data_IF_990787390196
#
_entry.id   IF_990787390196
#
_cell.length_a   1.000
_cell.length_b   1.000
_cell.length_c   1.000
_cell.angle_alpha   90.00
_cell.angle_beta   90.00
_cell.angle_gamma   90.00
#
_symmetry.space_group_name_H-M   'P 1'
#
loop_
_entity.id
_entity.type
_entity.pdbx_description
1 polymer ?
#
# COMPACT_ATOMS: atom_id res chain seq x y z
N UNK A 1 10.75 -11.63 0.01
CA UNK A 1 10.78 -10.83 -1.22
C UNK A 1 11.99 -9.85 -1.49
N UNK A 2 12.79 -9.51 -2.20
CA UNK A 2 13.44 -8.51 -2.00
C UNK A 2 13.06 -6.82 -2.72
N UNK A 3 13.15 -5.96 -1.90
CA UNK A 3 12.54 -5.08 -2.84
C UNK A 3 13.31 -4.23 -3.66
N UNK A 4 13.05 -4.35 -4.93
CA UNK A 4 13.63 -3.44 -5.70
C UNK A 4 13.64 -1.98 -5.87
N UNK A 5 12.51 -1.42 -5.41
CA UNK A 5 12.52 0.35 -5.55
C UNK A 5 11.62 0.16 -4.41
N UNK A 6 12.13 1.51 -2.92
CA UNK A 6 11.74 2.00 -1.78
C UNK A 6 10.55 2.45 -1.93
N UNK A 7 10.38 2.99 -3.33
CA UNK A 7 9.37 4.20 -4.05
C UNK A 7 7.70 3.43 -3.82
N UNK A 8 7.55 2.12 -4.14
CA UNK A 8 6.54 1.10 -3.91
C UNK A 8 6.46 0.02 -3.38
N UNK A 9 7.30 -0.19 -2.54
CA UNK A 9 7.26 -0.94 -1.48
C UNK A 9 6.11 -0.79 -0.23
N UNK A 10 5.76 -2.44 -0.06
CA UNK A 10 4.69 -2.25 1.07
C UNK A 10 5.50 -3.37 1.76
N UNK A 11 4.85 -3.84 2.99
CA UNK A 11 4.58 -4.71 4.17
C UNK A 11 4.07 -5.36 4.78
N UNK A 12 3.79 -6.20 5.45
CA UNK A 12 3.15 -6.82 6.46
C UNK A 12 3.59 -7.60 7.58
N UNK A 13 3.08 -6.95 8.54
CA UNK A 13 3.52 -7.15 9.77
C UNK A 13 2.83 -8.22 10.79
N UNK A 14 3.20 -8.61 11.03
CA UNK A 14 2.65 -9.88 12.22
C UNK A 14 3.18 -9.79 13.49
N UNK A 15 2.08 -9.77 14.57
CA UNK A 15 2.61 -9.96 16.01
C UNK A 15 3.66 -11.38 15.99
N UNK A 16 5.00 -11.21 16.71
CA UNK A 16 5.67 -12.32 16.77
C UNK A 16 6.35 -12.98 15.42
N UNK A 17 6.19 -12.36 14.49
CA UNK A 17 6.47 -12.64 13.16
C UNK A 17 7.32 -11.49 12.54
N UNK A 18 8.39 -11.98 11.48
CA UNK A 18 9.08 -11.11 11.15
C UNK A 18 8.73 -10.34 9.58
N UNK A 19 8.75 -9.18 9.78
CA UNK A 19 8.26 -8.19 8.40
C UNK A 19 7.84 -9.21 6.98
N UNK A 20 7.00 -9.56 6.33
CA UNK A 20 6.94 -9.74 5.26
C UNK A 20 7.15 -8.35 3.87
N UNK A 21 7.98 -8.40 2.95
CA UNK A 21 8.14 -7.01 2.39
C UNK A 21 7.39 -7.45 0.84
N UNK A 22 6.80 -6.48 0.12
CA UNK A 22 6.96 -6.67 -1.02
C UNK A 22 7.26 -5.35 -2.07
N UNK A 23 7.61 -5.50 -2.95
CA UNK A 23 8.30 -5.24 -3.90
C UNK A 23 7.37 -3.90 -4.77
N UNK A 24 6.07 -4.41 -5.02
CA UNK A 24 4.70 -3.40 -5.36
C UNK A 24 3.91 -3.88 -4.47
N UNK A 25 3.04 -2.13 -4.63
CA UNK A 25 1.53 -2.36 -3.93
C UNK A 25 0.62 -3.43 -4.52
N UNK A 26 0.58 -3.47 -5.82
CA UNK A 26 -0.36 -5.00 -6.44
C UNK A 26 0.40 -5.98 -6.09
N UNK A 27 1.36 -6.16 -5.64
CA UNK A 27 1.87 -7.57 -4.84
C UNK A 27 1.22 -7.98 -3.32
N UNK A 28 1.12 -6.81 -2.71
CA UNK A 28 0.54 -6.80 -1.20
C UNK A 28 -0.72 -7.25 -1.93
N UNK A 29 -1.82 -6.65 -2.41
CA UNK A 29 -2.86 -6.53 -2.76
C UNK A 29 -3.12 -8.14 -2.99
N UNK A 30 -2.48 -8.96 -4.35
CA UNK A 30 -2.30 -10.34 -4.45
C UNK A 30 -2.15 -11.15 -3.15
N UNK A 31 -1.21 -11.04 -2.40
CA UNK A 31 -1.05 -11.54 -1.32
C UNK A 31 -2.22 -11.62 -0.30
N UNK A 32 -3.51 -10.93 -0.56
CA UNK A 32 -3.67 -10.49 0.56
C UNK A 32 -5.41 -11.07 0.41
N UNK A 33 -5.79 -11.04 -0.98
CA UNK A 33 -6.72 -11.85 -1.76
C UNK A 33 -7.04 -13.30 -1.65
N UNK A 34 -5.34 -13.54 -2.17
CA UNK A 34 -5.26 -14.78 -2.75
C UNK A 34 -4.19 -15.71 -1.57
N UNK A 35 -3.94 -15.45 -0.41
CA UNK A 35 -2.89 -15.91 0.23
C UNK A 35 -3.53 -16.23 2.00
N UNK A 36 -3.46 -16.48 2.91
CA UNK A 36 -3.81 -16.86 4.17
C UNK A 36 -4.17 -15.91 4.28
N UNK A 37 -5.13 -15.89 5.33
CA UNK A 37 -6.00 -14.79 6.32
C UNK A 37 -4.62 -13.99 6.62
N UNK A 38 -4.68 -12.92 7.23
CA UNK A 38 -3.55 -12.49 8.07
C UNK A 38 -4.03 -12.75 9.52
N UNK A 39 -3.04 -13.13 10.47
CA UNK A 39 -3.07 -13.03 11.93
C UNK A 39 -3.67 -12.17 12.05
N UNK A 40 -4.29 -12.25 13.09
CA UNK A 40 -4.73 -11.36 14.12
C UNK A 40 -3.54 -10.55 14.70
N UNK A 41 -3.77 -9.18 14.38
CA UNK A 41 -3.04 -8.04 15.06
C UNK A 41 -2.05 -7.63 13.98
N UNK A 42 -2.21 -8.30 12.53
CA UNK A 42 -1.25 -8.02 11.70
C UNK A 42 -1.60 -6.53 10.70
N UNK A 43 -0.79 -5.61 10.41
CA UNK A 43 -0.61 -4.31 9.63
C UNK A 43 -0.10 -4.44 8.70
N UNK A 44 -0.66 -3.75 7.65
CA UNK A 44 -0.31 -3.64 6.28
C UNK A 44 0.28 -2.22 6.09
N UNK A 45 1.40 -1.74 5.66
CA UNK A 45 1.87 -0.50 5.24
C UNK A 45 2.39 -0.16 3.85
N UNK A 46 2.26 0.56 3.40
CA UNK A 46 3.05 1.35 2.38
C UNK A 46 3.86 2.43 2.49
N UNK A 47 4.97 2.29 1.47
CA UNK A 47 5.75 3.95 1.35
C UNK A 47 4.76 4.74 0.39
N UNK A 48 5.06 5.97 1.28
CA UNK A 48 4.68 6.91 0.44
C UNK A 48 5.71 7.39 -0.62
N UNK A 49 5.15 7.52 -1.99
CA UNK A 49 6.13 7.06 -2.86
C UNK A 49 7.11 8.70 -2.79
N UNK A 50 6.71 9.75 -2.59
CA UNK A 50 7.51 10.85 -2.33
C UNK A 50 8.12 11.11 -1.01
N UNK A 51 7.94 10.70 -0.20
CA UNK A 51 8.70 10.36 1.17
C UNK A 51 9.05 9.58 1.55
N UNK A 52 8.93 8.21 1.08
CA UNK A 52 9.03 6.73 1.01
C UNK A 52 8.88 6.30 2.99
N UNK A 53 8.35 7.38 3.51
CA UNK A 53 8.42 7.26 4.91
C UNK A 53 6.89 6.11 4.93
N UNK A 54 7.00 5.18 5.84
CA UNK A 54 5.83 4.58 5.98
C UNK A 54 4.81 4.64 6.69
N UNK A 55 3.41 4.30 5.66
CA UNK A 55 1.99 4.70 6.36
C UNK A 55 1.21 3.51 6.02
N UNK A 56 0.23 3.70 6.75
CA UNK A 56 -0.81 2.43 6.82
C UNK A 56 -1.50 2.67 5.96
N UNK A 57 -0.96 0.83 5.13
CA UNK A 57 -2.26 0.75 4.08
C UNK A 57 -3.54 1.44 4.07
N UNK A 58 -4.49 1.27 5.31
CA UNK A 58 -5.75 1.58 5.14
C UNK A 58 -5.94 2.73 5.28
N UNK A 59 -5.04 3.39 5.48
CA UNK A 59 -5.16 4.93 5.27
C UNK A 59 -4.51 6.13 4.13
N UNK A 60 -3.71 5.45 3.78
CA UNK A 60 -3.12 5.89 2.56
C UNK A 60 -3.89 6.39 0.96
N UNK A 61 -3.44 7.11 0.63
CA UNK A 61 -4.26 7.75 -0.74
C UNK A 61 -3.65 7.00 -1.82
N UNK A 62 -4.56 6.44 -2.69
CA UNK A 62 -3.66 5.97 -3.43
C UNK A 62 -4.06 5.97 -5.49
N UNK A 63 -2.81 6.69 -6.36
CA UNK A 63 -2.89 7.15 -7.45
C UNK A 63 -2.25 6.14 -8.51
N UNK A 64 -3.00 5.64 -9.34
CA UNK A 64 -3.13 4.80 -10.45
C UNK A 64 -2.45 5.86 -11.82
N UNK A 65 -1.17 5.50 -12.00
CA UNK A 65 -0.02 6.59 -12.79
C UNK A 65 0.59 5.53 -14.11
N UNK A 66 -0.17 5.41 -15.03
CA UNK A 66 -0.10 4.40 -15.92
C UNK A 66 1.24 4.34 -16.74
N UNK A 67 2.04 5.34 -17.11
CA UNK A 67 3.62 6.03 -17.16
C UNK A 67 4.38 5.30 -16.45
N UNK A 68 3.95 5.29 -15.31
CA UNK A 68 5.36 4.80 -13.72
C UNK A 68 5.53 3.31 -14.19
N UNK A 69 6.63 2.92 -14.50
CA UNK A 69 6.76 1.28 -14.43
C UNK A 69 6.71 0.79 -12.95
N UNK A 70 6.08 0.28 -11.89
CA UNK A 70 6.55 -0.49 -11.06
C UNK A 70 7.09 -1.81 -11.39
N UNK A 71 7.05 -2.62 -9.82
CA UNK A 71 7.98 -3.54 -10.33
C UNK A 71 7.27 -4.76 -11.18
N UNK A 72 6.12 -4.64 -10.28
CA UNK A 72 5.39 -5.71 -10.74
C UNK A 72 3.93 -5.15 -12.16
N UNK A 73 4.07 -4.10 -11.87
CA UNK A 73 3.35 -3.13 -13.32
C UNK A 73 1.97 -3.33 -12.68
N UNK A 74 1.90 -3.05 -11.48
CA UNK A 74 0.61 -2.50 -11.03
C UNK A 74 0.15 -0.92 -11.17
N UNK A 75 1.29 0.13 -11.70
CA UNK A 75 1.06 1.54 -11.63
C UNK A 75 0.65 2.10 -10.57
N UNK A 76 0.77 1.44 -9.07
CA UNK A 76 0.12 2.00 -8.39
C UNK A 76 1.26 2.95 -7.18
N UNK A 77 0.44 4.02 -6.76
CA UNK A 77 1.69 4.55 -6.32
C UNK A 77 0.89 4.81 -4.43
N UNK A 78 1.28 5.06 -3.26
CA UNK A 78 0.78 5.67 -2.49
C UNK A 78 1.13 6.76 -1.81
N UNK A 79 0.34 7.43 -1.38
CA UNK A 79 1.06 8.59 -0.42
C UNK A 79 -0.07 8.62 1.32
N UNK A 80 1.04 9.40 1.78
CA UNK A 80 0.17 9.60 3.36
C UNK A 80 -1.23 10.62 3.13
N UNK A 81 -1.41 11.55 2.20
CA UNK A 81 -2.73 11.95 2.30
C UNK A 81 -2.51 13.07 0.97
N UNK A 82 -3.72 13.50 0.51
CA UNK A 82 -3.96 14.66 -0.56
C UNK A 82 -2.50 15.34 -0.70
N UNK A 83 -2.08 16.00 0.33
CA UNK A 83 -1.04 17.00 -0.07
C UNK A 83 -0.16 16.30 -0.42
N UNK A 84 0.19 15.33 0.11
CA UNK A 84 1.35 14.54 -0.71
C UNK A 84 1.38 14.45 -2.09
N UNK A 85 -0.11 13.95 -2.14
CA UNK A 85 0.08 13.61 -4.09
C UNK A 85 0.36 15.01 -5.07
N UNK A 86 -0.58 16.29 -4.05
CA UNK A 86 -0.28 17.06 -5.01
C UNK A 86 1.05 17.56 -5.03
N UNK A 87 2.17 17.49 -3.99
CA UNK A 87 3.45 17.92 -3.80
C UNK A 87 4.30 16.98 -4.76
N UNK A 88 3.72 15.76 -5.35
CA UNK A 88 4.69 14.67 -5.99
C UNK A 88 4.40 15.37 -7.51
N UNK A 89 5.37 15.68 -8.22
CA UNK A 89 5.21 15.60 -9.77
C UNK A 89 4.88 14.20 -10.62
N UNK A 90 5.00 13.03 -9.60
CA UNK A 90 5.07 11.78 -10.87
C UNK A 90 3.89 11.75 -10.67
N UNK A 91 2.88 12.08 -9.85
CA UNK A 91 1.57 11.70 -10.12
C UNK A 91 0.14 12.22 -10.27
N UNK A 92 0.97 13.86 -11.25
CA UNK A 92 -0.06 14.76 -11.49
C UNK A 92 -0.93 14.40 -12.44
N UNK A 93 -0.40 13.10 -13.47
CA UNK A 93 -1.16 12.93 -14.34
C UNK A 93 -1.98 11.37 -14.29
N UNK A 94 -1.81 11.21 -12.93
CA UNK A 94 -2.65 9.80 -12.11
C UNK A 94 -3.87 10.06 -11.74
N UNK A 95 -4.81 9.04 -11.40
CA UNK A 95 -6.08 8.76 -11.73
C UNK A 95 -6.25 8.47 -9.92
N UNK A 96 -6.92 8.63 -9.47
CA UNK A 96 -6.95 8.42 -7.49
C UNK A 96 -7.77 6.90 -7.39
N UNK A 97 -7.55 6.04 -6.81
CA UNK A 97 -8.45 4.76 -6.50
C UNK A 97 -8.31 4.96 -5.50
N UNK A 98 -9.50 3.80 -4.75
CA UNK A 98 -10.13 3.89 -3.40
C UNK A 98 -9.55 2.40 -3.10
N UNK A 99 -9.54 2.59 -1.62
CA UNK A 99 -8.55 1.39 -1.06
C UNK A 99 -9.51 0.28 -1.42
N UNK A 100 -10.34 0.25 -0.99
CA UNK A 100 -11.90 -0.75 -1.54
C UNK A 100 -11.58 -1.51 -3.03
N UNK A 101 -11.17 -0.83 -3.97
CA UNK A 101 -10.94 -1.44 -5.38
C UNK A 101 -8.90 -2.01 -5.17
N UNK A 102 -8.50 -1.22 -4.34
CA UNK A 102 -7.39 -2.26 -4.53
C UNK A 102 -7.45 -3.54 -3.87
N UNK A 103 -7.64 -3.29 -2.45
CA UNK A 103 -7.82 -4.62 -1.28
C UNK A 103 -8.82 -5.15 -1.32
N UNK A 104 -9.75 -4.95 -1.79
CA UNK A 104 -11.15 -5.44 -1.69
C UNK A 104 -12.44 -4.60 -0.89
N UNK A 105 -13.51 -5.00 -0.05
CA UNK A 105 -14.15 -4.28 0.77
C UNK A 105 -13.72 -4.52 2.18
N UNK A 106 -12.70 -5.22 2.44
CA UNK A 106 -12.68 -5.36 4.15
C UNK A 106 -11.39 -4.25 4.21
N UNK A 107 -10.61 -4.00 2.71
CA UNK A 107 -9.32 -3.23 3.33
C UNK A 107 -8.36 -4.04 3.73
N UNK A 108 -7.07 -3.68 3.37
CA UNK A 108 -5.74 -3.85 4.27
C UNK A 108 -5.94 -4.07 5.41
N UNK A 109 -5.66 -5.47 6.05
CA UNK A 109 -5.73 -5.27 7.34
C UNK A 109 -4.63 -4.37 8.43
N UNK A 110 -5.28 -3.61 9.40
CA UNK A 110 -4.28 -3.16 10.65
C UNK A 110 -5.43 -1.13 10.67
N UNK A 111 -4.99 -0.03 11.19
CA UNK A 111 -4.60 0.91 10.93
C UNK A 111 -6.56 1.26 11.34
N UNK A 112 -7.37 0.71 11.55
CA UNK A 112 -8.81 0.53 11.76
C UNK A 112 -8.91 1.83 12.35
N UNK A 113 -9.32 2.52 12.72
CA UNK A 113 -10.17 3.28 13.88
C UNK A 113 -10.48 2.28 14.73
N UNK A 114 -10.24 2.47 15.94
CA UNK A 114 -10.74 1.88 16.72
C UNK A 114 -12.07 1.25 16.86
N UNK A 115 -12.74 0.63 16.70
CA UNK A 115 -13.85 0.47 16.59
C UNK A 115 -14.25 -0.17 17.51
N UNK A 116 -14.65 0.30 18.20
CA UNK A 116 -14.54 0.20 19.13
C UNK A 116 -14.68 -0.35 18.60
N UNK A 117 -14.95 -0.35 20.03
CA UNK A 117 -15.18 -0.55 20.20
C UNK A 117 -15.30 -0.78 20.24
#
# INVERSE_FOLDING_TARGET
MTVSDPRFAAQLVAPGEEPMFFDDIGCLAAYLRQGPPPAKGAVAYVADHRTRAWVLASRATYTRVARLETPMSSHLVAHADAASVRADPDTQDGTLVGVAEIFGPAGPPGGQPSRCP
#
